data_IF_091117721490
#
_entry.id   IF_091117721490
#
_cell.length_a   1.000
_cell.length_b   1.000
_cell.length_c   1.000
_cell.angle_alpha   90.00
_cell.angle_beta   90.00
_cell.angle_gamma   90.00
#
_symmetry.space_group_name_H-M   'P 1'
#
loop_
_entity.id
_entity.type
_entity.pdbx_description
1 polymer ?
#
# COMPACT_ATOMS: atom_id res chain seq x y z
N UNK A 1 -11.32 23.86 7.72
CA UNK A 1 -11.62 23.27 8.63
C UNK A 1 -10.43 24.30 9.74
N UNK A 2 -11.35 24.05 11.30
CA UNK A 2 -10.86 25.09 12.41
C UNK A 2 -9.66 24.12 12.70
N UNK A 3 -8.54 24.66 12.42
CA UNK A 3 -7.04 24.52 13.37
C UNK A 3 -7.20 23.52 14.59
N UNK A 4 -8.38 24.13 15.66
CA UNK A 4 -8.28 22.94 16.40
C UNK A 4 -9.07 21.64 16.52
N UNK A 5 -9.98 21.78 15.62
CA UNK A 5 -10.79 20.61 14.95
C UNK A 5 -9.93 19.37 15.12
N UNK A 6 -8.97 20.36 13.56
CA UNK A 6 -7.71 19.18 13.32
C UNK A 6 -6.63 18.19 14.82
N UNK A 7 -6.17 19.56 15.25
CA UNK A 7 -5.04 19.45 16.56
C UNK A 7 -6.11 18.21 16.80
N UNK A 8 -7.59 18.09 17.48
CA UNK A 8 -7.94 16.62 18.45
C UNK A 8 -8.02 15.90 17.95
N UNK A 9 -8.59 15.57 16.22
CA UNK A 9 -8.45 14.35 15.56
C UNK A 9 -7.17 13.75 15.58
N UNK A 10 -6.09 14.46 15.44
CA UNK A 10 -4.84 13.85 15.18
C UNK A 10 -4.52 13.25 16.34
N UNK A 11 -4.52 13.97 17.78
CA UNK A 11 -4.42 13.65 18.92
C UNK A 11 -4.88 12.05 19.22
N UNK A 12 -6.47 12.02 18.41
CA UNK A 12 -7.35 10.77 18.97
C UNK A 12 -6.79 9.71 18.21
N UNK A 13 -6.28 10.54 16.57
CA UNK A 13 -5.63 9.02 15.82
C UNK A 13 -4.43 8.62 16.01
N UNK A 14 -3.61 9.39 16.92
CA UNK A 14 -2.21 9.02 17.28
C UNK A 14 -2.51 8.48 18.20
N UNK A 15 -3.30 8.55 19.09
CA UNK A 15 -3.45 7.56 20.59
C UNK A 15 -4.12 6.45 20.25
N UNK A 16 -4.95 6.14 18.95
CA UNK A 16 -5.34 4.75 18.37
C UNK A 16 -4.42 3.88 18.15
N UNK A 17 -3.22 4.78 17.12
CA UNK A 17 -2.34 3.88 17.13
C UNK A 17 -1.07 3.34 17.96
N UNK A 18 -0.84 4.40 18.65
CA UNK A 18 -0.34 3.88 19.63
C UNK A 18 -0.46 2.44 20.52
N UNK A 19 -2.01 2.61 20.83
CA UNK A 19 -2.78 1.65 21.31
C UNK A 19 -2.74 0.46 20.65
N UNK A 20 -2.71 0.39 19.46
CA UNK A 20 -2.78 -0.99 18.22
C UNK A 20 -0.88 -1.33 18.28
N UNK A 21 -0.26 -0.55 18.96
CA UNK A 21 0.92 -1.05 18.99
C UNK A 21 0.89 -2.48 20.22
N UNK A 22 -0.10 -2.27 21.24
CA UNK A 22 0.24 -3.30 22.30
C UNK A 22 -0.89 -3.80 22.43
N UNK A 23 -2.35 -3.88 21.52
CA UNK A 23 -3.81 -4.57 21.75
C UNK A 23 -4.45 -4.66 20.35
N UNK A 24 -5.27 -5.37 20.35
CA UNK A 24 -5.94 -5.37 19.14
C UNK A 24 -7.20 -4.21 19.07
N UNK A 25 -7.54 -4.05 18.21
CA UNK A 25 -8.83 -3.12 18.26
C UNK A 25 -10.32 -4.03 18.77
N UNK A 26 -10.34 -5.27 18.91
CA UNK A 26 -11.03 -6.02 19.60
C UNK A 26 -11.28 -6.07 20.69
N UNK A 27 -10.10 -4.99 21.72
CA UNK A 27 -9.51 -5.09 23.20
C UNK A 27 -9.74 -3.66 23.57
N UNK A 28 -9.78 -2.60 22.51
CA UNK A 28 -9.51 -1.12 23.01
C UNK A 28 -11.16 -1.31 23.43
N UNK A 29 -11.22 -0.46 24.33
CA UNK A 29 -11.98 0.82 25.29
C UNK A 29 -11.76 2.16 25.10
N UNK A 30 -12.84 2.94 25.17
CA UNK A 30 -12.80 4.35 24.89
C UNK A 30 -11.76 5.66 26.00
N UNK A 31 -11.63 4.47 27.10
CA UNK A 31 -10.63 4.85 28.21
C UNK A 31 -9.34 4.65 27.73
N UNK A 32 -9.07 3.66 27.30
CA UNK A 32 -7.57 3.74 26.91
C UNK A 32 -7.39 5.17 25.77
N UNK A 33 -7.56 5.54 24.84
CA UNK A 33 -7.97 6.16 24.02
C UNK A 33 -7.87 7.61 25.02
N UNK A 34 -8.46 8.14 25.86
CA UNK A 34 -8.56 8.78 26.17
C UNK A 34 -7.08 9.28 27.29
N UNK A 35 -7.03 7.94 27.49
CA UNK A 35 -5.51 8.10 28.89
C UNK A 35 -4.23 7.88 27.77
N UNK A 36 -4.19 7.92 26.93
CA UNK A 36 -2.96 8.38 25.53
C UNK A 36 -3.37 9.29 24.77
N UNK A 37 -4.37 9.88 24.30
CA UNK A 37 -4.72 10.74 23.87
C UNK A 37 -4.36 12.60 24.95
N UNK A 38 -5.38 12.55 25.74
CA UNK A 38 -5.33 13.20 27.21
C UNK A 38 -6.42 13.93 26.42
N UNK A 39 -7.26 13.66 25.68
CA UNK A 39 -8.66 14.50 25.30
C UNK A 39 -9.80 14.18 26.67
N UNK A 40 -10.50 14.89 27.03
CA UNK A 40 -11.55 14.41 28.15
C UNK A 40 -12.72 13.83 27.26
N UNK A 41 -13.21 13.16 28.09
CA UNK A 41 -14.14 11.77 27.36
C UNK A 41 -15.68 12.43 26.85
N UNK A 42 -15.94 13.81 27.30
CA UNK A 42 -16.89 14.76 26.78
C UNK A 42 -16.03 14.78 25.27
N UNK A 43 -15.13 15.58 24.96
CA UNK A 43 -14.50 15.55 23.73
C UNK A 43 -14.34 14.50 22.53
N UNK A 44 -13.74 13.47 23.39
CA UNK A 44 -13.98 12.00 22.29
C UNK A 44 -14.95 11.58 21.47
N UNK A 45 -16.65 11.96 22.77
CA UNK A 45 -17.84 11.23 22.38
C UNK A 45 -18.46 12.70 21.25
N UNK A 46 -17.26 13.69 21.01
CA UNK A 46 -17.84 15.39 20.11
C UNK A 46 -17.87 14.72 19.06
N UNK A 47 -16.56 13.76 18.97
CA UNK A 47 -15.89 12.93 17.28
C UNK A 47 -16.63 11.80 17.10
N UNK A 48 -16.37 10.83 17.58
CA UNK A 48 -16.49 9.66 17.87
C UNK A 48 -17.50 9.05 18.78
N UNK A 49 -18.24 8.11 18.34
CA UNK A 49 -19.34 7.73 19.42
C UNK A 49 -18.88 6.49 20.09
N UNK A 50 -17.90 5.47 19.42
CA UNK A 50 -16.93 4.48 19.76
C UNK A 50 -15.67 4.60 19.17
N UNK A 51 -14.84 3.47 20.09
CA UNK A 51 -13.65 2.50 19.00
C UNK A 51 -13.99 2.44 18.14
N UNK A 52 -14.89 1.80 17.30
CA UNK A 52 -15.40 1.39 16.23
C UNK A 52 -15.77 2.85 15.02
N UNK A 53 -16.17 3.96 15.50
CA UNK A 53 -16.15 5.03 14.92
C UNK A 53 -14.86 6.09 14.69
N UNK A 54 -14.44 5.60 15.11
CA UNK A 54 -12.63 6.22 15.36
C UNK A 54 -11.35 5.56 14.43
N UNK A 55 -11.88 4.69 14.83
CA UNK A 55 -10.74 3.36 13.75
C UNK A 55 -11.41 3.43 12.27
N UNK A 56 -12.90 3.30 11.94
CA UNK A 56 -13.87 3.79 10.66
C UNK A 56 -13.10 5.26 9.76
N UNK A 57 -13.01 6.27 11.00
CA UNK A 57 -12.33 7.64 10.71
C UNK A 57 -10.53 7.47 9.67
N UNK A 58 -10.00 6.76 10.58
CA UNK A 58 -8.86 6.86 10.14
C UNK A 58 -8.30 5.78 9.11
N UNK A 59 -9.42 4.84 8.64
CA UNK A 59 -9.49 4.03 7.76
C UNK A 59 -9.48 4.02 6.42
N UNK A 60 -11.01 4.95 6.62
CA UNK A 60 -11.02 5.81 5.81
C UNK A 60 -10.25 6.58 5.16
N UNK A 61 -9.61 7.76 5.94
CA UNK A 61 -8.88 8.80 5.95
C UNK A 61 -7.60 8.32 4.98
N UNK A 62 -7.27 6.98 5.44
CA UNK A 62 -6.21 6.14 4.60
C UNK A 62 -6.42 6.04 2.89
N UNK A 63 -7.43 5.24 3.16
CA UNK A 63 -8.08 4.70 1.86
C UNK A 63 -8.35 5.75 0.74
N UNK A 64 -8.78 7.17 1.34
CA UNK A 64 -9.06 8.32 0.48
C UNK A 64 -7.61 8.90 0.02
N UNK A 65 -6.63 8.93 0.55
CA UNK A 65 -5.28 9.06 0.66
C UNK A 65 -4.82 8.25 -0.48
N UNK A 66 -4.45 6.83 -0.29
CA UNK A 66 -4.73 5.94 -1.01
C UNK A 66 -4.77 5.78 -2.48
N UNK A 67 -6.03 6.18 -2.28
CA UNK A 67 -6.85 6.24 -3.94
C UNK A 67 -6.38 7.67 -4.77
N UNK A 68 -6.14 8.64 -4.10
CA UNK A 68 -5.75 10.13 -4.62
C UNK A 68 -4.40 9.73 -5.23
N UNK A 69 -3.99 8.40 -4.72
CA UNK A 69 -2.79 8.25 -5.50
C UNK A 69 -2.24 7.31 -6.28
N UNK A 70 -3.06 6.34 -6.01
CA UNK A 70 -3.26 5.33 -7.14
C UNK A 70 -3.71 6.18 -8.38
N UNK A 71 -4.64 6.54 -8.50
CA UNK A 71 -5.39 7.88 -9.43
C UNK A 71 -4.28 8.57 -9.91
N UNK A 72 -3.60 9.24 -9.20
CA UNK A 72 -2.18 10.34 -9.85
C UNK A 72 -1.13 9.30 -11.06
N UNK A 73 -0.76 7.98 -10.26
CA UNK A 73 -0.14 7.73 -10.68
C UNK A 73 -0.83 6.56 -12.02
N UNK A 74 -2.21 6.71 -12.26
CA UNK A 74 -2.67 6.29 -13.46
C UNK A 74 -2.76 7.30 -14.17
N UNK A 75 -2.89 8.35 -14.25
CA UNK A 75 -2.84 9.72 -14.79
C UNK A 75 -1.40 9.88 -15.46
N UNK A 76 -0.37 9.24 -14.90
CA UNK A 76 1.24 9.98 -15.01
C UNK A 76 1.62 8.70 -15.97
N UNK A 77 0.88 7.64 -15.81
CA UNK A 77 1.16 6.14 -16.47
C UNK A 77 0.45 6.56 -17.91
N UNK A 78 -0.48 6.90 -17.96
CA UNK A 78 -1.13 7.26 -19.49
C UNK A 78 -0.42 8.21 -20.46
N UNK A 79 0.51 9.04 -19.94
CA UNK A 79 1.44 9.92 -20.74
C UNK A 79 2.33 9.40 -20.92
N UNK A 80 3.32 8.01 -20.72
CA UNK A 80 4.70 7.63 -21.48
C UNK A 80 4.31 7.56 -22.24
N UNK A 81 5.65 7.78 -23.07
CA UNK A 81 5.59 7.69 -24.31
C UNK A 81 6.17 6.45 -24.91
N UNK A 82 5.18 5.21 -25.84
CA UNK A 82 5.68 3.77 -25.58
C UNK A 82 6.68 3.58 -26.84
N UNK A 83 7.09 4.58 -27.68
CA UNK A 83 7.56 4.47 -28.75
C UNK A 83 9.10 4.97 -28.22
N UNK A 84 9.83 5.14 -26.89
CA UNK A 84 10.73 5.26 -26.88
C UNK A 84 11.34 3.84 -26.51
N UNK A 85 13.33 3.91 -26.10
CA UNK A 85 13.59 2.40 -25.80
C UNK A 85 12.91 2.04 -24.53
N UNK A 86 12.47 0.54 -24.31
CA UNK A 86 12.24 0.19 -23.34
C UNK A 86 13.14 0.30 -22.31
N UNK A 87 14.51 0.97 -22.14
CA UNK A 87 14.89 1.62 -20.80
C UNK A 87 14.46 2.55 -20.46
N UNK A 88 14.40 3.20 -21.17
CA UNK A 88 13.99 4.64 -21.18
C UNK A 88 12.27 4.87 -20.46
N UNK A 89 11.49 3.76 -21.30
CA UNK A 89 10.00 3.22 -20.62
C UNK A 89 10.40 3.09 -19.29
N UNK A 90 10.84 1.92 -18.92
CA UNK A 90 11.34 1.54 -17.70
C UNK A 90 11.29 2.47 -16.85
N UNK A 91 12.04 3.90 -16.95
CA UNK A 91 12.58 4.75 -15.89
C UNK A 91 11.15 5.48 -15.96
N UNK A 92 10.32 5.88 -16.85
CA UNK A 92 9.65 6.81 -17.39
C UNK A 92 8.33 6.17 -15.92
N UNK A 93 8.44 4.63 -15.81
CA UNK A 93 7.52 3.72 -15.24
C UNK A 93 7.52 4.20 -13.89
N UNK A 94 8.63 3.82 -13.54
CA UNK A 94 9.08 4.26 -11.90
C UNK A 94 8.67 5.67 -11.62
N UNK A 95 9.17 6.82 -12.78
CA UNK A 95 8.96 7.80 -12.32
C UNK A 95 7.31 8.29 -11.88
N UNK A 96 6.52 7.52 -12.64
CA UNK A 96 4.97 7.64 -12.72
C UNK A 96 4.40 6.44 -11.99
N UNK A 97 4.93 5.96 -11.01
CA UNK A 97 4.30 5.28 -10.01
C UNK A 97 4.72 5.42 -8.70
N UNK A 98 5.27 6.71 -8.56
CA UNK A 98 5.65 7.08 -7.32
C UNK A 98 4.56 7.72 -6.02
N UNK A 99 3.56 8.14 -6.74
CA UNK A 99 2.57 9.03 -5.84
C UNK A 99 2.07 7.51 -4.33
N UNK A 100 1.44 6.45 -5.26
CA UNK A 100 1.26 5.30 -4.29
C UNK A 100 2.59 4.93 -3.43
N UNK A 101 3.60 4.76 -3.77
CA UNK A 101 4.70 4.31 -2.56
C UNK A 101 4.73 5.52 -1.72
N UNK A 102 5.23 6.66 -2.14
CA UNK A 102 5.49 7.60 -1.26
C UNK A 102 4.12 7.84 -0.08
N UNK A 103 2.73 7.54 -0.64
CA UNK A 103 1.88 8.03 -0.11
C UNK A 103 1.95 6.51 1.23
N UNK A 104 1.91 5.23 0.97
CA UNK A 104 2.06 4.02 1.75
C UNK A 104 3.46 4.33 2.71
N UNK A 105 4.63 4.91 2.17
CA UNK A 105 5.93 5.09 3.21
C UNK A 105 6.12 6.52 3.65
N UNK A 106 5.44 7.16 3.64
CA UNK A 106 5.19 8.16 4.71
C UNK A 106 3.92 8.13 6.03
N UNK A 107 2.91 7.17 5.62
CA UNK A 107 1.98 6.98 6.45
C UNK A 107 1.85 5.21 6.77
N UNK A 108 3.57 4.99 6.77
CA UNK A 108 3.98 3.13 7.13
C UNK A 108 3.81 2.88 8.51
N UNK A 109 3.70 3.74 9.59
CA UNK A 109 3.27 3.19 10.88
C UNK A 109 1.54 3.05 11.13
N UNK A 110 0.96 3.47 10.01
CA UNK A 110 -0.24 3.48 10.16
C UNK A 110 -0.79 2.15 9.68
N UNK A 111 -0.25 2.34 8.06
CA UNK A 111 -0.40 0.98 7.04
C UNK A 111 -0.30 -0.55 7.71
N UNK A 112 0.66 -0.27 8.87
CA UNK A 112 1.76 -1.55 9.00
C UNK A 112 0.78 -2.00 10.42
N UNK A 113 -0.06 -0.48 11.41
CA UNK A 113 -0.81 -1.54 12.52
C UNK A 113 -2.27 -2.31 12.21
N UNK A 114 -2.52 -0.84 10.97
CA UNK A 114 -3.64 -1.42 10.59
C UNK A 114 -3.90 -2.53 9.83
N UNK A 115 -2.85 -3.15 9.06
CA UNK A 115 -2.89 -4.40 8.12
C UNK A 115 -2.57 -5.90 9.35
N UNK A 116 -1.83 -4.95 10.53
CA UNK A 116 -1.57 -6.13 11.63
C UNK A 116 -2.68 -7.22 12.49
N UNK A 117 -2.49 -8.31 13.27
CA UNK A 117 -2.88 -8.62 13.96
C UNK A 117 -3.76 -7.95 14.94
N UNK A 118 -3.02 -6.71 15.42
CA UNK A 118 -3.95 -5.97 16.22
C UNK A 118 -4.66 -5.17 15.23
N UNK A 119 -4.55 -4.68 14.51
CA UNK A 119 -5.74 -4.20 13.27
C UNK A 119 -6.83 -5.24 13.00
N UNK A 120 -8.04 -4.58 12.24
CA UNK A 120 -9.00 -5.34 11.67
C UNK A 120 -8.85 -6.33 11.00
N UNK A 121 -9.68 -6.91 10.08
CA UNK A 121 -10.13 -7.40 8.48
C UNK A 121 -10.97 -6.75 8.09
N UNK A 122 -11.15 -5.63 8.30
CA UNK A 122 -11.91 -4.33 7.46
C UNK A 122 -11.01 -3.83 6.74
N UNK A 123 -9.69 -3.23 7.19
CA UNK A 123 -8.95 -2.84 6.78
C UNK A 123 -8.33 -3.11 5.61
N UNK A 124 -8.00 -4.12 5.60
CA UNK A 124 -7.52 -5.65 4.67
C UNK A 124 -8.62 -5.16 3.83
N UNK A 125 -9.91 -5.56 3.33
CA UNK A 125 -10.75 -5.93 2.62
C UNK A 125 -10.72 -4.28 2.01
N UNK A 126 -11.04 -2.81 2.72
CA UNK A 126 -10.56 -1.62 2.25
C UNK A 126 -9.82 -1.98 1.02
N UNK A 127 -8.65 -2.22 1.36
CA UNK A 127 -7.06 -1.45 0.28
C UNK A 127 -7.33 -3.04 -0.78
N UNK A 128 -7.90 -4.53 -0.10
CA UNK A 128 -8.09 -5.27 -1.11
C UNK A 128 -8.73 -4.70 -2.69
N UNK A 129 -9.96 -4.30 -2.22
CA UNK A 129 -11.04 -4.05 -3.07
C UNK A 129 -10.81 -2.61 -3.77
N UNK A 130 -10.10 -1.64 -3.26
CA UNK A 130 -9.46 -0.72 -3.48
C UNK A 130 -8.98 -0.83 -4.85
N UNK A 131 -7.83 -1.67 -4.63
CA UNK A 131 -6.87 -1.97 -5.52
C UNK A 131 -7.23 -3.25 -6.56
N UNK A 132 -8.25 -3.95 -6.53
CA UNK A 132 -8.90 -4.62 -7.61
C UNK A 132 -9.70 -3.77 -8.28
N UNK A 133 -10.58 -2.86 -7.92
CA UNK A 133 -10.92 -1.96 -8.83
C UNK A 133 -9.84 -0.72 -9.54
N UNK A 134 -8.98 -0.46 -8.71
CA UNK A 134 -8.40 0.27 -9.85
C UNK A 134 -7.36 -0.61 -10.60
N UNK A 135 -7.35 -1.73 -10.33
CA UNK A 135 -6.79 -2.99 -11.28
C UNK A 135 -7.43 -3.04 -13.04
N UNK A 136 -9.05 -2.95 -12.73
CA UNK A 136 -10.06 -3.18 -13.82
C UNK A 136 -10.38 -1.67 -14.55
N UNK A 137 -10.17 -0.49 -13.71
CA UNK A 137 -10.32 0.52 -14.44
C UNK A 137 -8.79 0.82 -15.13
N UNK A 138 -7.83 0.59 -14.60
CA UNK A 138 -6.48 0.24 -15.73
C UNK A 138 -6.49 -0.34 -16.81
N UNK A 139 -7.19 -1.95 -16.53
CA UNK A 139 -7.44 -2.59 -17.87
C UNK A 139 -8.54 -2.31 -18.94
N UNK A 140 -9.38 -1.37 -18.09
CA UNK A 140 -10.43 -0.80 -19.17
C UNK A 140 -10.24 0.41 -19.74
N UNK A 141 -9.27 1.62 -19.45
CA UNK A 141 -9.01 1.92 -19.82
C UNK A 141 -7.37 2.06 -21.15
N UNK A 142 -7.48 1.00 -21.50
CA UNK A 142 -6.83 0.02 -22.15
C UNK A 142 -7.16 -0.20 -23.68
N UNK A 143 -6.81 0.55 -24.82
CA UNK A 143 -7.65 0.43 -26.34
C UNK A 143 -7.31 -1.15 -26.17
N UNK A 144 -7.07 -1.55 -26.42
CA UNK A 144 -7.15 -2.97 -26.77
C UNK A 144 -7.52 -4.22 -25.92
N UNK A 145 -8.41 -3.67 -24.82
CA UNK A 145 -9.21 -4.56 -24.02
C UNK A 145 -10.35 -4.14 -24.86
N UNK A 146 -11.39 -3.00 -25.17
CA UNK A 146 -12.18 -3.27 -25.89
C UNK A 146 -12.73 -4.08 -26.87
N UNK A 147 -13.49 -5.04 -26.63
CA UNK A 147 -14.31 -6.08 -27.35
C UNK A 147 -13.98 -7.39 -26.98
N UNK A 148 -12.73 -7.82 -26.01
CA UNK A 148 -12.67 -8.89 -25.62
C UNK A 148 -13.55 -9.60 -25.38
N UNK A 149 -14.15 -10.62 -25.56
CA UNK A 149 -15.44 -11.65 -25.45
C UNK A 149 -14.77 -12.66 -24.50
N UNK A 150 -14.86 -12.76 -23.13
CA UNK A 150 -14.46 -13.47 -22.85
C UNK A 150 -15.83 -14.85 -21.88
N UNK A 151 -15.44 -16.24 -22.31
CA UNK A 151 -16.64 -16.98 -21.65
C UNK A 151 -16.45 -17.30 -20.49
N UNK A 152 -17.40 -17.68 -19.74
CA UNK A 152 -17.67 -17.62 -18.27
C UNK A 152 -16.52 -18.58 -17.80
N UNK A 153 -16.32 -19.41 -17.84
CA UNK A 153 -14.75 -20.06 -17.67
C UNK A 153 -13.34 -19.35 -17.08
N UNK A 154 -13.13 -18.66 -18.58
CA UNK A 154 -12.25 -17.39 -18.54
C UNK A 154 -11.92 -16.29 -18.16
N UNK A 155 -13.61 -15.67 -17.70
CA UNK A 155 -13.54 -14.86 -16.61
C UNK A 155 -13.31 -14.89 -15.38
N UNK A 156 -14.06 -16.12 -14.88
CA UNK A 156 -13.60 -16.80 -13.18
C UNK A 156 -12.11 -16.81 -13.45
N UNK A 157 -10.87 -17.70 -13.79
CA UNK A 157 -9.79 -17.52 -14.38
C UNK A 157 -8.99 -16.59 -13.91
N UNK A 158 -9.76 -15.18 -14.72
CA UNK A 158 -9.08 -13.98 -14.78
C UNK A 158 -9.52 -12.99 -13.44
N UNK A 159 -10.79 -13.22 -12.43
CA UNK A 159 -10.90 -13.38 -11.32
C UNK A 159 -9.73 -13.53 -10.33
N UNK A 160 -10.11 -14.63 -10.33
CA UNK A 160 -8.76 -15.82 -9.78
C UNK A 160 -7.18 -15.00 -9.71
N UNK A 161 -6.89 -14.71 -11.14
CA UNK A 161 -5.48 -13.81 -11.06
C UNK A 161 -5.62 -12.72 -10.76
N UNK A 162 -6.58 -12.10 -10.39
CA UNK A 162 -6.42 -10.66 -10.56
C UNK A 162 -6.26 -10.81 -8.55
N UNK A 163 -6.76 -11.50 -8.15
CA UNK A 163 -7.06 -11.40 -6.44
C UNK A 163 -5.80 -12.01 -6.03
N UNK A 164 -5.42 -13.07 -6.63
CA UNK A 164 -3.99 -13.67 -6.28
C UNK A 164 -3.22 -12.42 -6.28
N UNK A 165 -2.99 -11.98 -7.36
CA UNK A 165 -2.08 -10.77 -7.94
C UNK A 165 -2.09 -9.89 -6.69
N UNK A 166 -3.69 -9.21 -6.55
CA UNK A 166 -3.85 -7.69 -5.59
C UNK A 166 -2.87 -8.03 -4.21
N UNK A 167 -3.60 -9.57 -3.67
CA UNK A 167 -3.19 -10.30 -2.28
C UNK A 167 -1.65 -10.27 -2.05
N UNK A 168 -1.14 -10.63 -3.21
CA UNK A 168 0.75 -10.46 -3.43
C UNK A 168 1.61 -9.33 -3.68
N UNK A 169 1.05 -8.10 -4.14
CA UNK A 169 0.84 -6.98 -3.87
C UNK A 169 0.85 -6.05 -2.53
N UNK A 170 -0.02 -6.44 -2.28
CA UNK A 170 -0.51 -6.25 -0.79
C UNK A 170 0.27 -6.57 0.11
N UNK A 171 0.90 -7.72 0.16
CA UNK A 171 1.79 -8.65 0.83
C UNK A 171 3.44 -7.96 0.28
N UNK A 172 3.77 -7.60 -0.49
CA UNK A 172 5.03 -7.06 -1.20
C UNK A 172 5.29 -5.81 -0.53
N UNK A 173 4.41 -4.84 -0.30
CA UNK A 173 4.16 -3.41 -0.03
C UNK A 173 4.39 -3.56 1.37
N UNK A 174 3.68 -4.34 2.16
CA UNK A 174 3.90 -4.58 4.01
C UNK A 174 4.94 -5.20 4.12
N UNK A 175 5.80 -5.92 3.46
CA UNK A 175 7.38 -6.68 3.39
C UNK A 175 7.98 -5.54 3.25
N UNK A 176 8.24 -4.49 2.05
CA UNK A 176 8.80 -3.59 1.47
C UNK A 176 9.10 -2.26 2.75
N UNK A 177 8.14 -2.09 3.61
CA UNK A 177 7.69 -1.20 4.75
C UNK A 177 8.57 -1.28 5.83
N UNK A 178 8.48 -2.53 6.29
CA UNK A 178 9.45 -3.45 7.18
C UNK A 178 10.99 -3.14 6.68
N UNK A 179 11.19 -2.50 5.55
CA UNK A 179 12.76 -2.28 5.39
C UNK A 179 12.86 -0.46 5.21
N UNK A 180 12.07 0.11 6.02
CA UNK A 180 11.86 1.21 5.13
C UNK A 180 13.02 2.20 5.85
N UNK A 181 14.02 1.70 6.59
CA UNK A 181 15.06 2.31 7.54
C UNK A 181 15.82 2.25 6.75
N UNK A 182 15.72 1.58 5.79
CA UNK A 182 17.01 0.63 4.57
C UNK A 182 16.81 1.01 3.10
N UNK A 183 15.36 1.14 3.01
CA UNK A 183 14.90 1.36 1.46
C UNK A 183 14.00 2.82 1.37
N UNK A 184 14.52 3.37 0.09
CA UNK A 184 13.82 4.80 -0.46
C UNK A 184 12.48 4.08 -0.97
N UNK A 185 11.78 5.14 -1.22
CA UNK A 185 10.47 5.08 -1.80
C UNK A 185 11.03 4.61 -3.83
N UNK A 186 12.13 5.22 -3.80
CA UNK A 186 12.61 4.87 -5.43
C UNK A 186 12.72 3.37 -5.22
N UNK A 187 13.72 2.55 -3.91
CA UNK A 187 14.00 1.38 -3.92
C UNK A 187 13.28 0.81 -3.77
N UNK A 188 12.19 0.52 -3.16
CA UNK A 188 10.34 0.26 -2.86
C UNK A 188 9.80 -0.29 -4.27
N UNK A 189 9.99 1.16 -5.28
CA UNK A 189 9.48 0.87 -6.90
C UNK A 189 10.36 0.01 -7.75
N UNK A 190 11.52 0.36 -7.60
CA UNK A 190 12.65 -0.75 -8.06
C UNK A 190 12.22 -2.58 -7.70
N UNK A 191 12.20 -2.36 -6.57
CA UNK A 191 11.40 -3.72 -5.99
C UNK A 191 10.53 -4.53 -6.25
N UNK A 192 9.05 -3.85 -6.52
CA UNK A 192 8.01 -3.68 -7.22
C UNK A 192 7.91 -4.10 -8.88
N UNK A 193 8.84 -3.53 -9.38
CA UNK A 193 9.08 -3.55 -10.31
C UNK A 193 9.92 -4.64 -11.08
N UNK A 194 10.83 -4.95 -9.94
CA UNK A 194 11.37 -6.73 -10.24
C UNK A 194 10.76 -7.62 -10.37
N UNK A 195 9.57 -7.49 -9.23
CA UNK A 195 8.79 -8.50 -9.23
C UNK A 195 7.39 -8.68 -10.18
N UNK A 196 7.21 -7.77 -10.79
CA UNK A 196 6.05 -7.77 -11.87
C UNK A 196 7.27 -7.93 -13.19
N UNK A 197 8.56 -8.24 -13.47
CA UNK A 197 9.05 -8.50 -14.62
C UNK A 197 9.93 -10.03 -14.84
N UNK A 198 9.70 -9.91 -13.32
CA UNK A 198 11.10 -10.97 -13.24
C UNK A 198 10.00 -12.15 -12.16
N UNK A 199 9.85 -13.60 -12.74
CA UNK A 199 9.75 -14.45 -11.54
C UNK A 199 10.66 -14.64 -10.76
N UNK A 200 10.09 -15.11 -9.49
CA UNK A 200 10.85 -14.81 -8.23
C UNK A 200 12.15 -15.47 -8.66
N UNK A 201 12.05 -16.93 -8.98
CA UNK A 201 13.11 -17.42 -9.39
C UNK A 201 14.48 -16.62 -10.55
N UNK A 202 13.56 -16.08 -11.13
CA UNK A 202 15.10 -15.25 -12.22
C UNK A 202 15.38 -14.26 -11.22
N UNK A 203 15.15 -13.42 -10.07
CA UNK A 203 15.64 -12.71 -9.20
C UNK A 203 16.55 -13.58 -8.60
N UNK A 204 16.16 -14.88 -8.02
CA UNK A 204 17.21 -15.67 -6.82
C UNK A 204 18.51 -16.05 -7.69
N UNK A 205 18.08 -16.54 -9.00
CA UNK A 205 19.20 -16.57 -10.09
C UNK A 205 20.29 -15.69 -10.33
N UNK A 206 19.95 -14.71 -10.21
CA UNK A 206 20.36 -13.62 -10.98
C UNK A 206 21.58 -12.67 -9.13
N UNK A 207 20.87 -12.81 -8.21
CA UNK A 207 21.41 -12.69 -6.55
C UNK A 207 22.45 -13.93 -6.56
N UNK A 208 22.02 -15.28 -6.83
CA UNK A 208 23.21 -16.25 -6.55
C UNK A 208 24.24 -16.15 -7.57
N UNK A 209 24.07 -15.64 -8.95
CA UNK A 209 24.91 -15.14 -9.96
C UNK A 209 26.04 -13.79 -9.52
N UNK A 210 25.41 -12.45 -8.95
CA UNK A 210 25.91 -11.82 -7.95
C UNK A 210 27.03 -12.39 -7.01
N UNK A 211 26.87 -13.15 -6.21
CA UNK A 211 27.73 -13.38 -5.03
C UNK A 211 28.96 -14.61 -5.39
N UNK A 212 28.96 -15.05 -6.73
CA UNK A 212 29.95 -15.77 -7.22
C UNK A 212 30.84 -14.64 -7.49
N UNK A 213 30.27 -13.43 -8.52
CA UNK A 213 31.31 -12.82 -8.89
C UNK A 213 31.72 -11.74 -7.98
N UNK A 214 31.21 -11.78 -6.90
CA UNK A 214 31.91 -10.78 -5.25
C UNK A 214 32.93 -11.80 -4.50
N UNK A 215 32.30 -13.38 -5.04
CA UNK A 215 33.47 -14.30 -4.06
C UNK A 215 34.95 -14.71 -4.86
N UNK A 216 34.80 -14.14 -6.21
CA UNK A 216 35.91 -14.78 -6.98
C UNK A 216 37.09 -13.61 -7.46
N UNK A 217 36.19 -12.73 -6.65
CA UNK A 217 37.27 -11.11 -6.91
C UNK A 217 37.77 -10.94 -5.18
N UNK A 218 37.78 -12.04 -4.59
CA UNK A 218 38.54 -12.10 -3.28
C UNK A 218 39.37 -13.15 -3.34
N UNK A 219 39.72 -13.64 -4.15
CA UNK A 219 40.26 -15.22 -4.06
C UNK A 219 41.43 -15.07 -5.50
N UNK A 220 41.85 -13.86 -5.72
CA UNK A 220 42.90 -13.26 -7.01
C UNK A 220 43.64 -12.35 -5.51
N UNK A 221 44.48 -12.56 -4.67
CA UNK A 221 45.57 -11.79 -4.01
C UNK A 221 46.26 -12.90 -3.07
#
# INVERSE_FOLDING_TARGET
MDIRVTDTKNRLVEALLTCLEEKSVYELKVKDIIEVSGVSTRTFYQYYADINSLVADVENDFIEGYKDSIRRDRESLANIDMTLPTQDQLKAVLSATKNTISYCFDHKREIQLLLSDNGDIRFYNLIFDTSCDEFFERINSMDDSQGIKLTGKERIAMLIDVQVFINSMIDLVRVLLNYSDRLSPYDMRENIMAFLHKTPLDELTSFLKKDKKSSNKNSVD
#
